data_IF_234550161226
#
_entry.id   IF_234550161226
#
_cell.length_a   1.000
_cell.length_b   1.000
_cell.length_c   1.000
_cell.angle_alpha   90.00
_cell.angle_beta   90.00
_cell.angle_gamma   90.00
#
_symmetry.space_group_name_H-M   'P 1'
#
loop_
_entity.id
_entity.type
_entity.pdbx_description
1 polymer ?
#
# COMPACT_ATOMS: atom_id res chain seq x y z
N UNK A 1 -14.12 14.36 2.33
CA UNK A 1 -14.75 13.30 2.01
C UNK A 1 -14.06 12.40 2.44
N UNK A 2 -14.27 11.58 3.48
CA UNK A 2 -13.41 10.36 4.22
C UNK A 2 -13.91 8.87 3.40
N UNK A 3 -13.09 8.05 2.87
CA UNK A 3 -12.89 6.83 2.54
C UNK A 3 -13.28 5.87 4.12
N UNK A 4 -14.36 5.97 4.62
CA UNK A 4 -14.81 5.58 5.79
C UNK A 4 -14.49 3.99 6.39
N UNK A 5 -13.18 4.11 6.49
CA UNK A 5 -12.90 2.90 7.52
C UNK A 5 -11.38 2.85 8.51
N UNK A 6 -11.65 4.21 9.66
CA UNK A 6 -10.71 4.11 10.42
C UNK A 6 -9.53 2.96 11.01
N UNK A 7 -10.16 2.42 11.33
CA UNK A 7 -9.89 0.97 11.59
C UNK A 7 -9.17 0.06 11.36
N UNK A 8 -9.49 -0.02 9.86
CA UNK A 8 -8.74 -0.63 8.78
C UNK A 8 -7.73 -0.22 8.37
N UNK A 9 -7.57 0.87 8.30
CA UNK A 9 -6.33 2.15 8.21
C UNK A 9 -5.29 2.13 9.32
N UNK A 10 -5.81 1.84 10.02
CA UNK A 10 -4.93 1.46 11.31
C UNK A 10 -4.17 0.47 11.71
N UNK A 11 -5.29 -0.66 11.24
CA UNK A 11 -4.96 -2.35 11.48
C UNK A 11 -3.49 -2.02 10.28
N UNK A 12 -3.73 -1.77 8.84
CA UNK A 12 -2.40 -1.78 8.02
C UNK A 12 -1.78 -0.89 8.29
N UNK A 13 -1.40 0.20 8.96
CA UNK A 13 -0.67 1.09 9.61
C UNK A 13 0.48 0.32 10.76
N UNK A 14 -1.10 -0.62 11.60
CA UNK A 14 -0.09 -1.44 12.44
C UNK A 14 0.71 -2.48 12.13
N UNK A 15 0.87 -3.01 10.95
CA UNK A 15 1.79 -3.92 10.35
C UNK A 15 3.07 -3.57 9.64
N UNK A 16 3.24 -2.16 9.19
CA UNK A 16 4.40 -1.26 9.14
C UNK A 16 5.13 -0.30 10.23
N UNK A 17 4.04 -0.15 10.95
CA UNK A 17 4.41 0.53 12.21
C UNK A 17 5.40 0.68 12.59
N UNK A 18 6.54 -0.66 13.11
CA UNK A 18 8.17 -1.11 14.08
C UNK A 18 9.05 -0.28 12.62
N UNK A 19 8.34 0.16 11.43
CA UNK A 19 9.78 0.73 10.51
C UNK A 19 9.42 1.77 10.44
N UNK A 20 8.45 2.76 10.26
CA UNK A 20 8.08 4.02 9.55
C UNK A 20 8.80 5.16 10.64
N UNK A 21 10.02 5.65 10.50
CA UNK A 21 10.74 6.77 10.87
C UNK A 21 11.70 7.39 9.92
N UNK A 22 12.11 8.48 10.12
CA UNK A 22 13.43 8.97 9.40
C UNK A 22 12.51 10.02 8.00
N UNK A 23 12.94 10.03 6.70
CA UNK A 23 12.27 10.19 5.45
C UNK A 23 11.64 9.40 4.70
N UNK A 24 10.46 9.70 4.78
CA UNK A 24 9.66 8.84 4.26
C UNK A 24 9.03 9.19 3.45
N UNK A 25 8.69 8.22 1.49
CA UNK A 25 8.25 8.35 0.73
C UNK A 25 7.03 7.75 0.58
N UNK A 26 5.89 8.16 0.17
CA UNK A 26 4.52 7.64 -0.01
C UNK A 26 3.68 7.38 -1.17
N UNK A 27 4.01 6.41 -2.04
CA UNK A 27 2.97 6.46 -3.13
C UNK A 27 1.76 5.70 -3.32
N UNK A 28 0.89 6.91 -3.79
CA UNK A 28 -0.71 6.19 -4.43
C UNK A 28 -0.91 6.71 -2.22
N UNK A 29 -1.08 7.81 -2.73
CA UNK A 29 -1.67 8.30 -1.31
C UNK A 29 -2.82 8.54 -0.67
N UNK A 30 -3.58 8.57 -2.11
CA UNK A 30 -4.84 9.01 -2.35
C UNK A 30 -5.06 10.44 -1.70
N UNK A 31 -6.52 9.89 -0.81
CA UNK A 31 -7.16 10.81 0.16
C UNK A 31 -6.40 11.24 1.58
N UNK A 32 -5.41 10.64 2.03
CA UNK A 32 -4.47 11.22 2.88
C UNK A 32 -4.77 9.94 4.35
N UNK A 33 -5.72 8.91 3.99
CA UNK A 33 -5.80 7.61 4.96
C UNK A 33 -4.86 6.96 5.56
N UNK A 34 -3.74 7.33 5.09
CA UNK A 34 -2.74 6.94 5.64
C UNK A 34 -1.35 7.46 6.15
N UNK A 35 -1.66 8.50 5.16
CA UNK A 35 -1.06 9.77 5.24
C UNK A 35 -0.48 10.38 6.30
N UNK A 36 -1.79 10.41 6.99
CA UNK A 36 -1.52 11.63 8.60
C UNK A 36 -1.24 10.40 9.44
N UNK A 37 -1.11 8.72 9.75
CA UNK A 37 -0.69 7.95 10.46
C UNK A 37 1.04 7.87 10.16
N UNK A 38 1.55 8.29 9.01
CA UNK A 38 2.85 8.09 8.60
C UNK A 38 3.65 9.71 9.03
N UNK A 39 2.47 10.41 8.90
CA UNK A 39 3.36 11.91 9.49
C UNK A 39 3.13 11.93 11.33
N UNK A 40 2.79 11.16 11.86
CA UNK A 40 2.66 10.72 13.05
C UNK A 40 4.02 10.46 13.28
N UNK A 41 5.00 9.57 13.04
CA UNK A 41 6.14 8.90 13.35
C UNK A 41 6.98 9.41 12.56
N UNK A 42 7.17 9.40 11.26
CA UNK A 42 7.79 9.98 10.30
C UNK A 42 8.56 11.22 10.82
N UNK A 43 9.99 11.43 10.46
CA UNK A 43 10.64 12.75 10.65
C UNK A 43 10.28 14.06 9.76
N UNK A 44 10.17 12.98 8.23
CA UNK A 44 9.40 14.24 7.18
C UNK A 44 8.78 12.98 6.26
N UNK A 45 7.71 13.84 5.81
CA UNK A 45 6.81 12.63 4.83
C UNK A 45 6.84 13.22 3.55
N UNK A 46 7.10 12.86 2.09
CA UNK A 46 6.63 13.23 0.65
C UNK A 46 5.54 12.27 0.61
N UNK A 47 3.90 12.59 0.56
CA UNK A 47 3.13 11.97 0.00
C UNK A 47 3.02 12.41 -1.70
N UNK A 48 2.66 11.39 -2.40
CA UNK A 48 2.73 11.31 -3.60
C UNK A 48 1.06 10.35 -4.08
N UNK A 49 0.74 11.25 -5.06
CA UNK A 49 -0.59 10.86 -6.36
C UNK A 49 -0.37 10.90 -7.64
N UNK A 50 -1.26 10.23 -8.07
CA UNK A 50 -1.34 10.53 -9.89
C UNK A 50 -2.40 11.49 -10.04
N UNK A 51 -3.44 11.65 -9.57
CA UNK A 51 -4.60 12.27 -9.38
C UNK A 51 -4.72 13.71 -8.80
N UNK A 52 -4.80 14.82 -9.67
CA UNK A 52 -4.66 16.02 -9.24
C UNK A 52 -5.46 16.34 -7.76
N UNK A 53 -6.94 15.78 -8.00
CA UNK A 53 -8.02 16.02 -7.14
C UNK A 53 -7.97 14.97 -5.87
N UNK A 54 -7.41 13.78 -5.84
CA UNK A 54 -6.57 13.19 -4.73
C UNK A 54 -5.86 14.51 -3.81
N UNK A 55 -4.79 14.84 -4.79
CA UNK A 55 -3.39 15.63 -4.53
C UNK A 55 -4.35 17.13 -3.74
N UNK A 56 -4.73 17.77 -4.34
CA UNK A 56 -5.74 18.79 -3.33
C UNK A 56 -6.18 18.32 -2.32
N UNK A 57 -7.21 17.30 -2.15
CA UNK A 57 -7.53 16.32 -0.60
C UNK A 57 -6.84 16.13 0.43
N UNK A 58 -5.58 15.69 -0.22
CA UNK A 58 -4.28 15.00 0.35
C UNK A 58 -4.06 16.41 1.18
N UNK A 59 -2.99 17.28 0.37
CA UNK A 59 -2.62 18.61 1.23
C UNK A 59 -3.56 19.16 1.77
N UNK A 60 -5.19 19.14 2.30
CA UNK A 60 -5.81 19.43 2.90
C UNK A 60 -5.75 18.66 4.11
N UNK A 61 -5.49 17.51 3.75
CA UNK A 61 -5.18 16.70 5.10
C UNK A 61 -3.91 16.88 5.83
N UNK A 62 -2.85 16.85 5.26
CA UNK A 62 -1.44 17.33 5.74
C UNK A 62 -1.51 18.31 5.88
N UNK A 63 -1.86 19.97 5.55
CA UNK A 63 -1.76 20.86 6.54
C UNK A 63 -1.34 21.05 7.85
N UNK A 64 -1.47 20.23 8.79
CA UNK A 64 -1.73 20.35 10.11
C UNK A 64 -0.05 19.96 10.26
N UNK A 65 0.74 18.92 9.17
CA UNK A 65 1.59 18.26 9.80
C UNK A 65 2.71 19.26 8.82
N UNK A 66 3.62 20.37 9.36
CA UNK A 66 4.24 20.86 8.46
C UNK A 66 5.40 20.81 7.08
N UNK A 67 6.16 19.14 8.30
CA UNK A 67 7.04 18.52 7.58
C UNK A 67 6.51 17.40 6.50
N UNK A 68 5.50 17.27 6.18
CA UNK A 68 4.78 16.70 5.58
C UNK A 68 4.98 17.99 3.66
N UNK A 69 4.84 16.80 2.74
CA UNK A 69 4.98 17.42 1.03
C UNK A 69 4.16 16.55 0.07
N UNK A 70 3.67 17.40 -0.69
CA UNK A 70 2.46 16.63 -1.38
C UNK A 70 2.79 16.96 -3.02
N UNK A 71 3.46 16.01 -3.34
CA UNK A 71 3.93 15.46 -5.03
C UNK A 71 3.02 15.21 -6.05
N UNK A 72 2.71 15.27 -7.08
CA UNK A 72 2.35 14.33 -7.91
C UNK A 72 3.64 13.87 -8.76
N UNK A 73 3.55 12.43 -8.86
CA UNK A 73 4.57 10.99 -8.97
C UNK A 73 3.44 9.70 -9.49
N UNK A 74 3.92 9.57 -10.77
CA UNK A 74 2.77 8.72 -11.55
C UNK A 74 4.88 7.92 -12.00
N UNK A 75 4.48 6.22 -11.69
CA UNK A 75 5.67 5.25 -11.36
C UNK A 75 5.94 4.73 -12.41
N UNK A 76 4.96 5.24 -13.82
CA UNK A 76 5.28 4.34 -14.79
C UNK A 76 6.51 5.75 -15.66
N UNK A 77 6.86 6.86 -14.82
CA UNK A 77 7.20 7.62 -15.70
C UNK A 77 8.75 7.89 -14.39
N UNK A 78 10.04 8.50 -14.81
CA UNK A 78 11.08 8.77 -13.82
C UNK A 78 10.30 9.70 -13.13
N UNK A 79 11.24 9.90 -11.91
CA UNK A 79 10.74 10.44 -10.67
C UNK A 79 11.17 11.84 -11.20
N UNK A 80 9.91 12.98 -10.79
CA UNK A 80 10.03 14.42 -11.16
C UNK A 80 11.58 14.49 -10.20
N UNK A 81 12.27 15.94 -10.42
CA UNK A 81 13.11 16.25 -9.96
C UNK A 81 13.97 16.34 -8.71
N UNK A 82 12.35 16.89 -8.19
CA UNK A 82 12.35 17.12 -6.84
C UNK A 82 12.40 15.80 -5.96
N UNK A 83 11.75 14.86 -6.44
CA UNK A 83 12.18 12.92 -5.84
C UNK A 83 13.36 12.85 -6.20
N UNK A 84 13.85 13.04 -7.36
CA UNK A 84 15.22 12.02 -8.03
C UNK A 84 16.14 12.85 -7.19
N UNK A 85 16.55 13.92 -6.59
CA UNK A 85 17.62 13.94 -5.74
C UNK A 85 17.30 13.57 -4.87
N UNK A 86 16.24 12.95 -3.92
CA UNK A 86 16.37 12.70 -2.23
C UNK A 86 16.18 11.07 -2.74
N UNK A 87 16.92 10.46 -1.10
CA UNK A 87 16.74 9.63 -0.65
C UNK A 87 16.29 9.44 0.35
N UNK A 88 15.70 8.43 0.58
CA UNK A 88 14.39 7.99 1.94
C UNK A 88 15.11 6.94 2.48
N UNK A 89 14.58 6.78 3.97
CA UNK A 89 15.10 5.95 5.19
C UNK A 89 13.76 4.39 4.78
N UNK A 90 12.54 5.39 4.08
CA UNK A 90 11.39 3.90 4.05
C UNK A 90 10.85 4.82 2.50
N UNK A 91 10.08 3.48 1.57
CA UNK A 91 9.62 4.11 0.94
C UNK A 91 7.90 3.41 1.24
N UNK A 92 7.01 3.75 1.21
CA UNK A 92 6.02 2.68 1.51
C UNK A 92 5.14 3.15 -0.16
N UNK A 93 4.50 1.58 -0.33
CA UNK A 93 3.25 1.71 -1.51
C UNK A 93 1.91 0.28 -1.00
N UNK A 94 1.03 1.50 -0.47
CA UNK A 94 -0.18 1.02 -0.21
C UNK A 94 -1.55 1.10 -1.48
N UNK A 95 -1.40 -0.66 -2.70
CA UNK A 95 -2.51 -0.80 -3.28
C UNK A 95 -1.84 0.33 -4.94
N UNK A 96 -0.27 -0.51 -5.08
CA UNK A 96 -0.15 0.75 -5.91
C UNK A 96 0.80 -0.15 -7.24
N UNK A 97 1.47 -1.27 -6.75
CA UNK A 97 2.12 -2.05 -7.78
C UNK A 97 1.35 -2.83 -8.68
N UNK A 98 -0.04 -3.14 -8.58
CA UNK A 98 -1.15 -3.75 -9.10
C UNK A 98 -1.93 -3.20 -10.18
N UNK A 99 -1.36 -1.78 -10.26
CA UNK A 99 -2.02 -1.12 -11.72
C UNK A 99 -0.95 -0.43 -12.29
N UNK A 100 0.35 -0.79 -11.99
CA UNK A 100 1.74 -0.29 -13.09
C UNK A 100 1.82 -1.87 -13.78
N UNK A 101 2.18 -1.66 -14.67
CA UNK A 101 2.16 -2.81 -16.22
C UNK A 101 3.75 -3.16 -16.08
N UNK A 102 5.07 -2.64 -15.42
CA UNK A 102 5.70 -3.22 -15.07
C UNK A 102 6.23 -3.10 -14.02
N UNK A 103 5.66 -4.01 -12.82
CA UNK A 103 6.07 -3.78 -11.26
C UNK A 103 7.86 -3.93 -11.18
N UNK A 104 8.27 -4.56 -12.29
CA UNK A 104 9.93 -4.75 -12.31
C UNK A 104 10.72 -3.85 -12.26
N UNK A 105 10.14 -3.13 -13.28
CA UNK A 105 11.07 -1.20 -13.18
C UNK A 105 10.10 -0.71 -12.21
N UNK A 106 9.69 -0.11 -11.56
CA UNK A 106 8.78 0.42 -11.01
C UNK A 106 9.17 -0.36 -9.65
N UNK A 107 9.43 -1.24 -9.36
CA UNK A 107 10.26 -1.89 -8.04
C UNK A 107 11.83 -1.55 -7.72
N UNK A 108 12.45 -1.32 -9.32
CA UNK A 108 13.86 -1.15 -9.53
C UNK A 108 14.14 0.79 -8.60
N UNK A 109 12.91 1.67 -9.39
CA UNK A 109 12.56 3.01 -9.46
C UNK A 109 12.67 3.47 -7.49
N UNK A 110 11.43 2.38 -7.26
CA UNK A 110 11.79 2.64 -5.82
C UNK A 110 13.03 2.38 -4.46
N UNK A 111 13.48 1.41 -5.16
CA UNK A 111 14.99 1.18 -5.40
C UNK A 111 16.20 1.82 -4.89
N UNK A 112 16.00 2.49 -6.03
CA UNK A 112 16.84 3.94 -6.72
C UNK A 112 16.65 5.06 -5.26
N UNK A 113 15.19 5.08 -5.50
CA UNK A 113 15.22 6.40 -4.26
C UNK A 113 15.07 5.64 -2.45
N UNK A 114 15.51 4.65 -2.23
CA UNK A 114 16.15 4.29 -0.66
C UNK A 114 17.32 4.61 -0.83
N UNK A 115 17.44 5.15 0.44
CA UNK A 115 19.14 4.78 1.08
C UNK A 115 19.89 3.53 1.17
N UNK A 116 20.79 3.39 1.41
CA UNK A 116 21.42 2.11 2.04
C UNK A 116 21.43 1.53 2.96
N UNK A 117 20.23 0.35 3.29
CA UNK A 117 19.83 -0.03 4.93
C UNK A 117 18.25 0.35 4.55
N UNK A 118 17.63 1.21 3.77
CA UNK A 118 16.14 1.47 3.73
C UNK A 118 15.35 0.74 3.65
N UNK A 119 13.86 1.15 3.74
CA UNK A 119 13.04 0.18 4.20
C UNK A 119 12.25 0.47 2.15
N UNK A 120 11.53 -0.62 1.67
CA UNK A 120 10.60 -0.29 0.75
C UNK A 120 9.53 -1.49 1.50
N UNK A 121 8.25 -0.94 2.16
CA UNK A 121 7.12 -1.47 2.65
C UNK A 121 6.03 -1.08 2.13
N UNK A 122 5.63 -2.61 1.45
CA UNK A 122 4.25 -3.00 0.62
C UNK A 122 2.78 -3.40 0.97
N UNK A 123 1.62 -2.99 0.46
CA UNK A 123 0.70 -3.93 0.98
C UNK A 123 0.16 -4.24 -1.19
N UNK A 124 -0.06 -5.33 -1.07
CA UNK A 124 -0.47 -5.33 -2.45
C UNK A 124 -1.77 -6.74 -2.68
N UNK A 125 -3.10 -6.89 -3.31
CA UNK A 125 -3.66 -7.56 -3.45
C UNK A 125 -3.12 -9.03 -3.79
N UNK A 126 -3.69 -10.17 -3.57
CA UNK A 126 -3.27 -11.28 -3.45
C UNK A 126 -4.17 -12.07 -3.72
N UNK A 127 -3.49 -13.57 -4.44
CA UNK A 127 -4.39 -14.71 -4.67
C UNK A 127 -4.76 -14.41 -5.79
N UNK A 128 -4.09 -14.80 -7.51
CA UNK A 128 -4.65 -14.61 -8.28
C UNK A 128 -6.51 -15.13 -8.64
N UNK A 129 -6.79 -16.60 -8.26
CA UNK A 129 -7.99 -17.15 -7.88
C UNK A 129 -8.79 -16.09 -7.65
N UNK A 130 -8.89 -15.10 -7.16
CA UNK A 130 -9.83 -13.73 -6.53
C UNK A 130 -9.80 -12.76 -7.67
N UNK A 131 -9.01 -12.73 -8.25
CA UNK A 131 -8.85 -11.65 -9.53
C UNK A 131 -10.45 -11.60 -10.53
N UNK A 132 -11.24 -10.46 -10.39
CA UNK A 132 -12.41 -10.45 -11.55
C UNK A 132 -12.70 -9.39 -11.39
N UNK A 133 -14.45 -8.97 -11.95
CA UNK A 133 -14.36 -7.56 -12.15
C UNK A 133 -14.40 -6.32 -11.38
N UNK A 134 -14.43 -6.70 -10.43
CA UNK A 134 -13.84 -5.43 -8.82
C UNK A 134 -12.51 -5.50 -9.36
N UNK A 135 -11.40 -6.36 -9.59
CA UNK A 135 -10.13 -6.19 -9.76
C UNK A 135 -9.91 -4.89 -11.28
N UNK A 136 -10.34 -5.50 -12.39
CA UNK A 136 -10.90 -4.97 -13.43
C UNK A 136 -11.15 -3.28 -13.41
N UNK A 137 -12.52 -3.23 -12.95
CA UNK A 137 -13.03 -2.17 -12.53
C UNK A 137 -12.06 -1.15 -11.71
N UNK A 138 -11.16 -1.85 -10.68
CA UNK A 138 -9.97 -0.94 -10.52
C UNK A 138 -8.87 -0.75 -11.11
N UNK A 139 -8.94 -0.76 -12.22
CA UNK A 139 -7.78 -1.02 -13.16
C UNK A 139 -6.39 -1.85 -12.69
N UNK A 140 -6.72 -2.95 -11.80
CA UNK A 140 -5.65 -3.89 -11.52
C UNK A 140 -4.84 -4.73 -12.89
N UNK A 141 -3.71 -4.94 -12.77
CA UNK A 141 -3.43 -6.03 -13.62
C UNK A 141 -3.24 -7.68 -13.33
N UNK A 142 -3.09 -7.51 -12.07
CA UNK A 142 -2.67 -8.90 -11.05
C UNK A 142 -2.82 -9.07 -9.64
N UNK A 143 -2.81 -10.06 -9.18
CA UNK A 143 -2.82 -10.54 -7.88
C UNK A 143 -1.98 -11.02 -7.43
N UNK A 144 -1.21 -11.20 -6.42
CA UNK A 144 0.22 -11.72 -6.16
C UNK A 144 0.16 -13.03 -5.44
N UNK A 145 1.45 -14.24 -5.56
CA UNK A 145 1.33 -14.95 -4.58
C UNK A 145 2.69 -14.46 -3.63
N UNK A 146 2.65 -15.24 -2.70
CA UNK A 146 4.41 -14.90 -1.81
C UNK A 146 5.19 -15.32 -2.74
N UNK A 147 5.60 -16.18 -3.24
CA UNK A 147 6.05 -16.66 -4.50
C UNK A 147 6.66 -15.72 -5.33
N UNK A 148 6.16 -14.94 -6.23
CA UNK A 148 6.03 -14.23 -7.14
C UNK A 148 6.41 -13.03 -6.67
N UNK A 149 5.79 -12.98 -5.34
CA UNK A 149 6.06 -10.59 -5.07
C UNK A 149 7.35 -11.01 -4.16
N UNK A 150 8.08 -12.18 -3.71
CA UNK A 150 9.45 -12.75 -2.76
C UNK A 150 10.37 -12.36 -4.19
N UNK A 151 10.24 -12.56 -5.56
CA UNK A 151 10.99 -13.18 -6.58
C UNK A 151 11.14 -11.46 -7.14
N UNK A 152 9.79 -10.77 -7.48
CA UNK A 152 9.87 -9.45 -7.46
C UNK A 152 10.67 -8.73 -6.96
N UNK A 153 10.65 -8.51 -5.47
CA UNK A 153 11.71 -7.91 -4.87
C UNK A 153 13.10 -8.47 -4.57
N UNK A 154 13.08 -9.41 -4.39
CA UNK A 154 14.66 -10.04 -4.44
C UNK A 154 15.45 -9.65 -6.26
N UNK A 155 14.73 -9.61 -7.25
CA UNK A 155 15.21 -9.07 -8.59
C UNK A 155 15.46 -8.03 -8.23
N UNK A 156 15.07 -6.97 -7.63
CA UNK A 156 15.24 -5.30 -7.56
C UNK A 156 16.53 -5.56 -6.41
N UNK A 157 17.01 -6.39 -6.22
CA UNK A 157 18.16 -6.48 -5.06
C UNK A 157 17.65 -5.96 -3.24
N UNK A 158 16.62 -6.54 -3.18
CA UNK A 158 15.96 -6.20 -2.10
C UNK A 158 16.14 -7.64 -1.58
N UNK A 159 16.67 -7.41 0.05
CA UNK A 159 16.44 -8.76 1.08
C UNK A 159 14.98 -8.14 1.56
N UNK A 160 14.18 -9.61 1.05
CA UNK A 160 12.75 -9.68 2.22
C UNK A 160 12.84 -10.22 3.47
N UNK A 161 12.47 -9.49 4.17
CA UNK A 161 12.54 -9.50 5.75
C UNK A 161 11.40 -10.16 6.40
N UNK A 162 9.62 -9.17 5.91
CA UNK A 162 8.49 -10.11 6.09
C UNK A 162 7.55 -10.73 4.69
N UNK A 163 6.89 -11.01 4.56
CA UNK A 163 6.16 -11.37 3.74
C UNK A 163 5.31 -12.12 4.46
N UNK A 164 4.01 -11.82 4.95
CA UNK A 164 2.68 -12.72 5.19
C UNK A 164 1.49 -11.97 4.42
N UNK A 165 0.63 -12.99 4.08
CA UNK A 165 -1.01 -12.87 3.86
C UNK A 165 -1.29 -11.99 5.09
N UNK A 166 -2.58 -11.03 4.99
CA UNK A 166 -3.22 -10.04 5.64
C UNK A 166 -4.82 -10.44 5.40
N UNK A 167 -5.60 -10.16 6.13
CA UNK A 167 -7.26 -9.45 6.02
C UNK A 167 -8.00 -11.13 5.44
N UNK A 168 -7.69 -11.91 5.80
CA UNK A 168 -9.09 -13.37 5.12
C UNK A 168 -10.15 -13.24 5.32
N UNK A 169 -10.73 -12.35 6.06
CA UNK A 169 -12.07 -12.57 6.18
C UNK A 169 -12.54 -11.27 5.24
N UNK A 170 -12.02 -10.57 4.87
CA UNK A 170 -12.08 -9.48 3.41
C UNK A 170 -11.32 -10.39 2.18
N UNK A 171 -11.12 -11.41 1.95
CA UNK A 171 -10.70 -12.11 0.83
C UNK A 171 -12.25 -12.90 0.55
N UNK A 172 -12.51 -13.63 1.84
CA UNK A 172 -13.73 -14.13 1.47
C UNK A 172 -14.33 -13.15 1.03
N UNK A 173 -15.16 -12.23 1.38
CA UNK A 173 -16.11 -11.18 1.43
C UNK A 173 -15.92 -10.56 -0.18
N UNK A 174 -14.49 -10.65 -0.51
CA UNK A 174 -14.31 -9.61 -2.02
C UNK A 174 -14.34 -11.02 -3.02
N UNK A 175 -14.45 -12.45 -2.31
CA UNK A 175 -14.11 -13.51 -3.49
C UNK A 175 -16.26 -13.65 -3.84
N UNK A 176 -16.96 -13.67 -2.89
CA UNK A 176 -18.18 -13.25 -2.90
C UNK A 176 -18.69 -12.35 -4.25
N UNK A 177 -18.42 -11.05 -3.41
CA UNK A 177 -18.99 -10.17 -4.37
C UNK A 177 -18.73 -10.25 -5.62
N UNK A 178 -17.19 -10.37 -6.03
CA UNK A 178 -16.36 -10.31 -7.26
C UNK A 178 -16.68 -11.32 -8.10
N UNK A 179 -16.38 -12.60 -7.77
CA UNK A 179 -16.64 -14.05 -8.32
C UNK A 179 -18.06 -14.88 -8.47
N UNK A 180 -18.67 -14.13 -7.31
CA UNK A 180 -20.29 -15.18 -7.14
C UNK A 180 -20.78 -14.51 -7.63
N UNK A 181 -21.03 -12.94 -7.23
CA UNK A 181 -22.13 -12.09 -7.52
C UNK A 181 -21.96 -11.39 -8.49
N UNK A 182 -20.61 -10.74 -9.23
CA UNK A 182 -20.25 -10.21 -10.50
C UNK A 182 -19.70 -8.51 -10.07
N UNK A 183 -20.15 -8.75 -9.00
CA UNK A 183 -20.40 -7.06 -8.73
C UNK A 183 -19.07 -6.34 -9.21
N UNK A 184 -19.09 -5.09 -9.45
CA UNK A 184 -17.67 -4.36 -9.99
C UNK A 184 -16.92 -3.42 -8.93
N UNK A 185 -17.62 -2.95 -7.78
CA UNK A 185 -17.47 -1.96 -6.71
C UNK A 185 -17.86 -2.89 -5.39
N UNK A 186 -17.28 -2.09 -4.33
CA UNK A 186 -18.07 -2.70 -3.07
C UNK A 186 -18.90 -2.42 -2.37
N UNK A 187 -19.54 -3.10 -2.01
CA UNK A 187 -21.44 -2.70 -1.52
C UNK A 187 -20.78 -1.88 0.01
N UNK A 188 -21.24 -0.66 0.00
CA UNK A 188 -21.03 0.24 1.10
C UNK A 188 -21.01 0.22 2.57
N UNK A 189 -22.88 -0.63 2.36
CA UNK A 189 -22.87 -1.46 3.62
C UNK A 189 -21.80 -2.65 4.29
N UNK A 190 -21.78 -3.12 3.70
CA UNK A 190 -20.50 -4.67 3.92
C UNK A 190 -19.53 -4.01 4.07
N UNK A 191 -18.82 -2.81 3.72
CA UNK A 191 -17.51 -2.02 4.22
C UNK A 191 -17.38 -1.39 5.20
N UNK A 192 -18.75 -0.81 5.47
CA UNK A 192 -19.14 -0.08 7.25
C UNK A 192 -19.22 -1.43 8.20
N UNK A 193 -20.01 -2.43 7.66
CA UNK A 193 -20.30 -3.60 8.47
C UNK A 193 -18.70 -4.06 9.29
N UNK A 194 -18.10 -4.64 8.10
CA UNK A 194 -16.54 -4.96 8.02
C UNK A 194 -15.51 -4.17 8.55
N UNK A 195 -15.86 -3.17 8.56
CA UNK A 195 -14.93 -1.26 9.35
C UNK A 195 -15.04 -1.89 10.82
N UNK A 196 -16.49 -2.04 11.47
CA UNK A 196 -17.15 -2.33 12.68
C UNK A 196 -16.64 -3.66 13.20
N UNK A 197 -16.29 -4.70 12.62
CA UNK A 197 -15.65 -5.86 13.03
C UNK A 197 -14.15 -6.12 12.95
N UNK A 198 -13.50 -5.22 12.40
CA UNK A 198 -11.91 -5.05 12.13
C UNK A 198 -11.21 -5.36 13.36
N UNK A 199 -11.84 -4.69 14.92
CA UNK A 199 -10.68 -5.40 15.81
C UNK A 199 -11.25 -6.80 15.91
N UNK A 200 -11.97 -7.29 15.82
CA UNK A 200 -12.30 -9.20 16.09
C UNK A 200 -11.79 -9.23 14.94
N UNK A 201 -11.31 -9.23 13.82
CA UNK A 201 -10.59 -9.61 12.77
C UNK A 201 -8.84 -9.57 12.58
N UNK A 202 -8.88 -8.49 12.92
CA UNK A 202 -7.37 -8.08 13.47
C UNK A 202 -6.57 -8.92 14.62
N UNK A 203 -7.37 -10.26 15.29
CA UNK A 203 -7.09 -11.09 15.97
C UNK A 203 -6.28 -12.45 15.38
N UNK A 204 -6.62 -11.99 13.77
CA UNK A 204 -5.85 -13.43 12.93
C UNK A 204 -4.31 -12.60 13.16
N UNK A 205 -3.95 -11.37 13.64
CA UNK A 205 -2.30 -11.24 13.72
C UNK A 205 -1.50 -11.69 14.69
N UNK A 206 -2.90 -12.63 15.56
CA UNK A 206 -1.99 -13.59 15.97
C UNK A 206 -2.20 -15.41 15.84
N UNK A 207 -2.44 -14.89 14.38
CA UNK A 207 -2.59 -16.49 13.90
C UNK A 207 -2.24 -16.41 12.26
N UNK A 208 -0.67 -16.92 11.96
CA UNK A 208 -0.73 -16.98 10.74
C UNK A 208 -1.12 -17.67 9.64
N UNK A 209 -2.06 -16.87 9.07
CA UNK A 209 -3.03 -17.06 7.95
C UNK A 209 -2.20 -17.35 6.90
N UNK A 210 -2.74 -18.55 6.12
CA UNK A 210 -2.10 -19.05 4.79
C UNK A 210 -2.62 -18.52 3.37
N UNK A 211 -3.31 -17.95 4.24
CA UNK A 211 -4.80 -16.97 2.44
C UNK A 211 -4.99 -15.94 3.37
N UNK A 212 -4.77 -13.97 2.53
CA UNK A 212 -5.49 -13.28 2.69
C UNK A 212 -5.96 -12.23 1.47
N UNK A 213 -6.70 -11.42 1.54
CA UNK A 213 -6.83 -10.45 0.64
C UNK A 213 -5.45 -10.15 -0.55
N UNK A 214 -4.78 -9.47 1.03
CA UNK A 214 -3.68 -9.05 -0.07
C UNK A 214 -2.48 -9.35 0.89
N UNK A 215 -0.86 -9.06 0.35
CA UNK A 215 0.42 -9.37 1.09
C UNK A 215 1.31 -7.70 1.65
N UNK A 216 1.43 -8.34 3.32
CA UNK A 216 2.63 -7.63 3.24
C UNK A 216 3.56 -7.86 2.96
N UNK A 217 4.61 -7.16 3.01
CA UNK A 217 5.80 -6.91 2.70
C UNK A 217 6.64 -5.92 2.94
N UNK A 218 7.86 -6.35 4.02
CA UNK A 218 8.92 -5.57 4.22
C UNK A 218 9.97 -6.09 3.31
N UNK A 219 10.52 -5.12 2.69
CA UNK A 219 12.19 -5.25 1.94
C UNK A 219 12.98 -4.54 2.64
N UNK A 220 14.28 -4.96 2.39
CA UNK A 220 15.42 -3.77 2.95
C UNK A 220 16.42 -3.56 1.42
N UNK A 221 16.53 -2.41 1.51
CA UNK A 221 17.66 -2.10 0.62
C UNK A 221 19.08 -2.52 1.22
N UNK A 222 20.15 -3.36 0.84
CA UNK A 222 21.58 -4.08 1.51
C UNK A 222 22.11 -2.62 1.65
N UNK A 223 22.84 -2.44 3.13
CA UNK A 223 24.09 -1.34 3.35
C UNK A 223 24.71 -1.38 2.12
#
# INVERSE_FOLDING_TARGET
MHAGTPRLNAWYYAKFADRIRGDVLELGSGIGNISRLLARDADSLVATDVEDAYLDTLRAELAPHPHAEVHRFDLDHPPPPALAARRFDVVISMNVLEHIHDDAAAVRQLVDLLRPGGWLLTYVPAGAFAFGPMDEALGHWRRYSTGAFRALMQGAGLRVDRLEYMNLLGLAGWWVNGKLLRRRVPDPKQVHTFEKLVPLVRLEDHLRVPLGLGLICHAQKPA
#
